data_IF_370397204887
#
_entry.id   IF_370397204887
#
_cell.length_a   1.000
_cell.length_b   1.000
_cell.length_c   1.000
_cell.angle_alpha   90.00
_cell.angle_beta   90.00
_cell.angle_gamma   90.00
#
_symmetry.space_group_name_H-M   'P 1'
#
loop_
_entity.id
_entity.type
_entity.pdbx_description
1 polymer ?
#
# COMPACT_ATOMS: atom_id res chain seq x y z
N UNK A 1 -26.95 -50.05 36.22
CA UNK A 1 -27.69 -48.43 36.46
C UNK A 1 -26.84 -46.95 36.32
N UNK A 2 -25.47 -46.94 36.11
CA UNK A 2 -24.62 -45.93 35.98
C UNK A 2 -24.57 -45.32 34.39
N UNK A 3 -24.51 -46.15 33.76
CA UNK A 3 -24.57 -45.51 32.04
C UNK A 3 -25.52 -44.80 32.01
N UNK A 4 -26.68 -44.41 31.89
CA UNK A 4 -28.04 -43.30 32.03
C UNK A 4 -27.25 -42.27 32.40
N UNK A 5 -27.01 -42.19 33.76
CA UNK A 5 -27.04 -41.02 34.42
C UNK A 5 -25.47 -40.51 33.82
N UNK A 6 -24.47 -41.26 33.71
CA UNK A 6 -23.53 -40.60 33.04
C UNK A 6 -23.43 -40.02 31.46
N UNK A 7 -24.45 -40.39 30.83
CA UNK A 7 -25.15 -39.94 29.40
C UNK A 7 -25.70 -38.24 29.86
N UNK A 8 -26.80 -38.10 30.95
CA UNK A 8 -27.55 -37.48 31.32
C UNK A 8 -26.79 -35.99 31.54
N UNK A 9 -25.23 -36.67 32.25
CA UNK A 9 -24.63 -35.58 32.42
C UNK A 9 -23.95 -35.05 31.74
N UNK A 10 -23.34 -35.64 30.33
CA UNK A 10 -22.57 -35.34 29.50
C UNK A 10 -23.20 -34.29 28.94
N UNK A 11 -24.82 -34.78 28.59
CA UNK A 11 -25.36 -33.93 27.78
C UNK A 11 -25.81 -32.50 28.65
N UNK A 12 -26.22 -32.26 29.97
CA UNK A 12 -26.04 -31.24 30.71
C UNK A 12 -24.89 -30.45 29.88
N UNK A 13 -23.62 -30.63 30.88
CA UNK A 13 -22.13 -30.07 30.28
C UNK A 13 -22.22 -29.36 28.50
N UNK A 14 -22.79 -30.05 27.72
CA UNK A 14 -22.96 -30.20 26.61
C UNK A 14 -23.97 -28.70 26.13
N UNK A 15 -24.79 -28.31 27.08
CA UNK A 15 -26.34 -27.53 26.68
C UNK A 15 -25.14 -26.57 27.58
N UNK A 16 -25.05 -26.24 28.81
CA UNK A 16 -24.34 -25.62 29.42
C UNK A 16 -23.22 -24.84 28.47
N UNK A 17 -22.33 -25.46 27.84
CA UNK A 17 -21.40 -24.77 26.64
C UNK A 17 -22.25 -24.27 25.74
N UNK A 18 -22.83 -24.78 25.20
CA UNK A 18 -24.06 -24.00 24.08
C UNK A 18 -24.37 -22.79 24.62
N UNK A 19 -25.12 -22.79 25.85
CA UNK A 19 -25.82 -21.81 26.86
C UNK A 19 -24.58 -20.81 26.77
N UNK A 20 -23.39 -20.91 27.45
CA UNK A 20 -22.21 -20.39 27.37
C UNK A 20 -21.64 -19.49 25.81
N UNK A 21 -21.62 -19.57 25.06
CA UNK A 21 -21.01 -19.20 23.71
C UNK A 21 -22.07 -18.63 23.48
N UNK A 22 -23.86 -18.95 23.60
CA UNK A 22 -24.58 -17.94 23.10
C UNK A 22 -24.60 -16.67 23.69
N UNK A 23 -24.69 -16.91 25.11
CA UNK A 23 -24.59 -15.94 25.93
C UNK A 23 -23.14 -14.97 26.10
N UNK A 24 -22.40 -15.67 26.47
CA UNK A 24 -20.96 -14.17 26.16
C UNK A 24 -20.89 -14.87 24.70
N UNK A 25 -21.11 -13.34 24.04
CA UNK A 25 -20.82 -13.27 22.94
C UNK A 25 -19.01 -12.67 22.71
N UNK A 26 -18.33 -13.73 22.93
CA UNK A 26 -16.65 -13.69 23.07
C UNK A 26 -16.42 -13.27 21.64
N UNK A 27 -17.63 -13.63 20.29
CA UNK A 27 -17.28 -13.00 19.27
C UNK A 27 -17.75 -11.49 18.58
N UNK A 28 -18.63 -10.79 19.62
CA UNK A 28 -18.83 -9.48 19.37
C UNK A 28 -18.45 -8.88 19.74
N UNK A 29 -17.14 -8.75 20.66
CA UNK A 29 -16.73 -8.25 20.88
C UNK A 29 -14.73 -7.44 19.66
N UNK A 30 -14.72 -8.57 18.77
CA UNK A 30 -13.94 -7.91 17.86
C UNK A 30 -14.71 -7.26 16.70
N UNK A 31 -15.46 -5.97 17.09
CA UNK A 31 -15.53 -5.43 15.92
C UNK A 31 -14.60 -4.51 16.27
N UNK A 32 -13.33 -4.35 15.04
CA UNK A 32 -12.38 -3.53 14.75
C UNK A 32 -13.04 -2.29 14.83
N UNK A 33 -13.70 -1.38 15.89
CA UNK A 33 -14.29 -0.42 15.72
C UNK A 33 -12.85 0.24 15.55
N UNK A 34 -12.34 1.00 14.41
CA UNK A 34 -11.55 2.01 13.70
C UNK A 34 -11.67 3.21 14.86
N UNK A 35 -10.43 2.96 15.82
CA UNK A 35 -10.47 4.36 17.04
C UNK A 35 -10.41 5.50 16.54
N UNK A 36 -11.36 6.02 15.16
CA UNK A 36 -11.74 7.60 15.02
C UNK A 36 -12.89 7.46 16.00
N UNK A 37 -12.40 7.93 17.16
CA UNK A 37 -12.69 8.51 18.22
C UNK A 37 -14.43 8.80 18.08
N UNK A 38 -15.43 8.11 18.61
CA UNK A 38 -16.72 8.48 19.07
C UNK A 38 -16.35 8.94 20.55
N UNK A 39 -16.14 10.13 20.54
CA UNK A 39 -16.29 11.30 21.24
C UNK A 39 -17.49 12.08 20.58
N UNK A 40 -18.43 12.18 21.29
CA UNK A 40 -20.16 13.03 21.17
C UNK A 40 -20.30 14.04 20.71
N UNK A 41 -18.90 14.78 20.33
CA UNK A 41 -18.40 16.20 19.34
C UNK A 41 -18.61 16.23 17.72
N UNK A 42 -19.38 15.27 17.41
CA UNK A 42 -19.84 14.94 15.70
C UNK A 42 -20.97 16.05 15.53
N UNK A 43 -21.84 16.62 16.36
CA UNK A 43 -22.51 17.28 16.14
C UNK A 43 -22.21 18.54 16.01
N UNK A 44 -21.42 19.27 16.61
CA UNK A 44 -21.28 20.67 17.10
C UNK A 44 -19.41 20.67 16.21
N UNK A 45 -18.68 19.96 15.25
CA UNK A 45 -17.46 20.20 15.28
C UNK A 45 -17.79 20.64 13.62
N UNK A 46 -17.11 21.78 12.76
CA UNK A 46 -16.99 22.23 11.51
C UNK A 46 -16.49 20.84 11.05
N UNK A 47 -16.52 20.56 9.78
CA UNK A 47 -16.05 19.91 8.59
C UNK A 47 -15.31 20.14 7.47
N UNK A 48 -15.51 21.27 7.37
CA UNK A 48 -15.13 21.87 5.76
C UNK A 48 -15.15 23.20 6.11
N UNK A 49 -13.94 23.76 5.67
CA UNK A 49 -13.13 25.20 5.33
C UNK A 49 -12.75 25.42 4.10
N UNK A 50 -13.49 26.18 3.50
CA UNK A 50 -13.86 26.25 1.98
C UNK A 50 -13.06 27.78 2.04
N UNK A 51 -12.12 27.71 0.71
CA UNK A 51 -11.74 29.41 0.61
C UNK A 51 -11.89 29.64 -0.72
N UNK A 52 -13.12 30.85 -0.71
CA UNK A 52 -13.50 31.71 -1.91
C UNK A 52 -13.05 33.04 -1.65
N UNK A 53 -12.48 33.82 -3.21
CA UNK A 53 -12.89 34.80 -3.35
C UNK A 53 -11.69 35.50 -1.83
N UNK A 54 -10.63 34.89 -1.58
CA UNK A 54 -9.82 34.84 -0.71
C UNK A 54 -10.34 34.89 1.01
N UNK A 55 -11.17 34.90 1.14
CA UNK A 55 -12.35 34.35 2.28
C UNK A 55 -12.20 33.08 2.90
N UNK A 56 -12.02 32.63 3.97
CA UNK A 56 -12.01 31.46 4.50
C UNK A 56 -12.77 31.34 4.85
N UNK A 57 -14.48 30.29 4.65
CA UNK A 57 -15.33 30.10 5.15
C UNK A 57 -15.55 28.93 5.92
N UNK A 58 -15.75 28.60 7.34
CA UNK A 58 -15.96 27.52 8.06
C UNK A 58 -17.22 26.99 7.90
N UNK A 59 -17.49 25.61 7.50
CA UNK A 59 -18.69 25.22 7.67
C UNK A 59 -18.50 23.83 8.54
N UNK A 60 -20.12 23.83 8.90
CA UNK A 60 -20.23 22.27 9.89
C UNK A 60 -21.05 22.06 8.60
N UNK A 61 -21.65 21.02 8.10
CA UNK A 61 -22.56 20.13 7.15
C UNK A 61 -23.66 19.58 8.05
N UNK A 62 -23.58 19.51 9.41
CA UNK A 62 -24.79 19.20 10.25
C UNK A 62 -25.41 20.33 10.93
N UNK A 63 -25.31 21.01 10.64
CA UNK A 63 -26.16 22.46 10.58
C UNK A 63 -26.46 23.11 9.37
N UNK A 64 -28.04 23.39 9.90
CA UNK A 64 -27.87 24.87 8.78
C UNK A 64 -27.40 25.72 8.22
N UNK A 65 -27.37 26.62 7.14
CA UNK A 65 -27.09 28.16 6.62
C UNK A 65 -27.19 28.86 7.62
N UNK A 66 -27.17 29.88 8.28
CA UNK A 66 -27.59 30.84 8.75
C UNK A 66 -26.30 32.10 9.25
N UNK A 67 -26.79 33.46 7.96
CA UNK A 67 -25.95 33.86 8.47
C UNK A 67 -25.14 34.55 9.90
N UNK A 68 -24.10 34.71 10.05
CA UNK A 68 -23.01 34.77 11.21
C UNK A 68 -23.20 34.18 12.10
N UNK A 69 -23.91 33.07 11.71
CA UNK A 69 -23.59 31.56 12.57
C UNK A 69 -22.91 30.43 11.41
N UNK A 70 -22.97 30.06 10.18
CA UNK A 70 -22.83 28.95 9.74
C UNK A 70 -22.81 29.29 8.05
N UNK A 71 -21.77 29.36 7.23
CA UNK A 71 -20.90 29.64 7.72
C UNK A 71 -20.30 30.48 9.00
N UNK A 72 -19.10 30.06 9.34
CA UNK A 72 -18.43 31.56 10.07
C UNK A 72 -16.72 31.85 8.94
N UNK A 73 -16.75 32.72 8.96
CA UNK A 73 -16.12 33.76 7.63
C UNK A 73 -15.05 34.41 8.96
N UNK A 74 -13.69 33.88 7.73
CA UNK A 74 -12.10 34.35 8.47
C UNK A 74 -11.70 35.09 7.01
N UNK A 75 -11.22 36.38 7.60
CA UNK A 75 -10.83 37.32 6.38
C UNK A 75 -9.28 37.00 6.20
N UNK A 76 -8.77 36.75 7.28
CA UNK A 76 -7.73 36.59 7.07
C UNK A 76 -6.91 34.69 7.28
N UNK A 77 -5.65 34.42 7.31
CA UNK A 77 -5.00 32.75 7.89
C UNK A 77 -5.05 33.44 10.03
N UNK A 78 -4.82 34.48 10.08
CA UNK A 78 -4.50 34.72 11.26
C UNK A 78 -5.74 34.60 12.16
N UNK A 79 -6.84 34.86 11.64
CA UNK A 79 -7.91 35.23 12.43
C UNK A 79 -8.38 33.35 12.60
N UNK A 80 -8.62 32.79 11.53
CA UNK A 80 -8.77 31.29 11.69
C UNK A 80 -7.59 30.06 12.49
N UNK A 81 -6.24 30.64 12.06
CA UNK A 81 -5.68 30.33 13.44
C UNK A 81 -5.91 30.22 15.15
N UNK A 82 -5.82 32.04 15.25
CA UNK A 82 -6.65 32.22 16.73
C UNK A 82 -7.97 31.26 16.94
N UNK A 83 -8.76 31.26 16.15
CA UNK A 83 -10.18 31.03 15.98
C UNK A 83 -9.46 28.94 16.85
N UNK A 84 -8.91 28.44 15.94
CA UNK A 84 -8.63 26.97 15.65
C UNK A 84 -8.21 26.82 17.66
N UNK A 85 -7.10 27.60 17.63
CA UNK A 85 -5.98 28.00 19.41
C UNK A 85 -6.83 27.99 20.46
N UNK A 86 -7.87 28.58 19.71
CA UNK A 86 -8.72 28.52 20.91
C UNK A 86 -10.31 27.41 21.40
N UNK A 87 -10.26 26.50 20.22
CA UNK A 87 -10.52 25.68 20.45
C UNK A 87 -10.29 24.36 21.01
N UNK A 88 -8.87 24.35 20.38
CA UNK A 88 -7.90 23.40 20.78
C UNK A 88 -7.84 23.89 22.48
N UNK A 89 -7.34 24.95 22.95
CA UNK A 89 -7.34 25.75 24.24
C UNK A 89 -8.84 24.40 25.29
N UNK A 90 -9.93 25.06 24.26
CA UNK A 90 -11.15 24.20 25.00
C UNK A 90 -11.23 22.43 25.00
N UNK A 91 -10.54 21.91 24.34
CA UNK A 91 -10.20 20.51 23.85
C UNK A 91 -10.79 19.98 22.52
N UNK A 92 -11.15 21.13 21.67
CA UNK A 92 -12.45 20.80 20.36
C UNK A 92 -11.06 20.47 19.40
N UNK A 93 -11.17 19.48 18.57
CA UNK A 93 -9.76 19.12 17.82
C UNK A 93 -10.81 18.40 16.35
N UNK A 94 -11.23 19.53 15.99
CA UNK A 94 -12.10 19.12 14.54
C UNK A 94 -11.39 18.43 13.73
N UNK A 95 -11.70 17.37 13.06
CA UNK A 95 -10.93 16.91 11.51
C UNK A 95 -11.73 18.31 10.29
N UNK A 96 -10.90 19.04 9.59
CA UNK A 96 -11.25 20.10 8.86
C UNK A 96 -10.99 19.61 7.30
N UNK A 97 -11.98 19.30 6.23
CA UNK A 97 -11.45 18.69 5.23
C UNK A 97 -11.10 20.56 4.13
N UNK A 98 -9.96 21.12 3.88
CA UNK A 98 -9.79 22.13 3.35
C UNK A 98 -10.37 21.73 1.98
N UNK A 99 -11.18 22.96 1.34
CA UNK A 99 -11.20 22.71 -0.34
C UNK A 99 -10.82 24.73 -0.63
N UNK A 100 -10.46 24.40 -1.96
CA UNK A 100 -10.54 25.49 -2.35
C UNK A 100 -10.72 25.99 -3.99
N UNK A 101 -11.79 27.02 -4.28
CA UNK A 101 -11.96 27.54 -5.22
C UNK A 101 -10.59 27.89 -6.32
N UNK A 102 -11.03 27.03 -8.01
CA UNK A 102 -10.02 27.77 -8.45
C UNK A 102 -11.10 27.46 -9.89
N UNK A 103 -10.35 28.03 -10.89
CA UNK A 103 -11.09 28.01 -12.15
C UNK A 103 -9.86 26.96 -12.91
N UNK A 104 -10.71 25.87 -13.65
CA UNK A 104 -10.23 25.23 -14.81
C UNK A 104 -9.29 25.80 -16.19
N UNK A 105 -8.29 25.11 -16.55
CA UNK A 105 -8.02 25.57 -17.56
C UNK A 105 -9.32 25.92 -18.98
N UNK A 106 -9.85 25.46 -18.84
CA UNK A 106 -11.62 25.69 -19.50
C UNK A 106 -12.69 27.04 -18.77
N UNK A 107 -12.16 27.37 -18.30
CA UNK A 107 -12.96 28.36 -17.65
C UNK A 107 -13.86 28.55 -16.14
N UNK A 108 -13.91 26.64 -16.23
CA UNK A 108 -15.19 26.89 -15.29
C UNK A 108 -14.41 26.70 -13.57
N UNK A 109 -15.66 27.10 -12.68
CA UNK A 109 -15.23 27.32 -11.41
C UNK A 109 -15.35 25.70 -10.77
N UNK A 110 -14.09 25.57 -10.35
CA UNK A 110 -13.76 23.85 -9.68
C UNK A 110 -13.89 24.52 -8.10
N UNK A 111 -13.79 23.15 -7.65
CA UNK A 111 -13.64 22.80 -6.24
C UNK A 111 -12.49 22.14 -5.96
N UNK A 112 -11.22 22.23 -5.52
CA UNK A 112 -10.19 21.20 -4.90
C UNK A 112 -9.50 21.05 -3.61
N UNK A 113 -9.43 19.95 -3.42
CA UNK A 113 -9.17 19.43 -1.89
C UNK A 113 -7.27 19.89 -2.17
N UNK A 114 -7.64 20.29 -1.17
CA UNK A 114 -5.64 20.67 -0.45
C UNK A 114 -5.53 20.20 0.63
N UNK A 115 -4.23 19.76 0.95
CA UNK A 115 -3.83 19.57 2.28
C UNK A 115 -4.29 20.01 3.00
N UNK A 116 -3.79 21.53 3.21
CA UNK A 116 -3.67 22.33 4.39
C UNK A 116 -4.16 23.97 4.00
N UNK A 117 -4.65 25.15 4.51
CA UNK A 117 -4.63 26.65 3.57
C UNK A 117 -2.93 27.22 3.83
N UNK A 118 -2.11 26.46 4.23
CA UNK A 118 -0.79 26.85 4.39
C UNK A 118 -0.06 26.29 3.09
N UNK A 119 -0.40 25.46 2.85
CA UNK A 119 0.37 24.10 1.85
C UNK A 119 -0.69 24.00 0.90
N UNK A 120 -0.52 24.72 -0.27
CA UNK A 120 -1.33 25.07 -1.27
C UNK A 120 -0.61 24.03 -2.82
N UNK A 121 0.48 23.22 -2.18
CA UNK A 121 0.38 22.27 -3.02
C UNK A 121 -0.46 21.44 -3.56
N UNK A 122 -1.05 21.41 -4.69
CA UNK A 122 -2.11 19.80 -5.10
C UNK A 122 -1.04 18.84 -5.27
N UNK A 123 -1.44 17.96 -4.03
CA UNK A 123 -1.24 16.98 -4.16
C UNK A 123 -1.38 16.27 -6.23
N UNK A 124 -1.14 15.16 -6.18
CA UNK A 124 -1.14 14.20 -7.76
C UNK A 124 -2.81 14.37 -7.99
N UNK A 125 -3.25 14.65 -9.17
CA UNK A 125 -3.87 15.10 -10.10
C UNK A 125 -5.65 13.91 -9.32
N UNK A 126 -6.78 14.56 -9.07
CA UNK A 126 -7.70 13.65 -8.59
C UNK A 126 -8.02 12.89 -9.76
N UNK A 127 -7.71 11.84 -9.45
CA UNK A 127 -8.38 10.44 -9.88
C UNK A 127 -8.57 10.32 -11.98
N UNK A 128 -7.38 10.77 -12.44
CA UNK A 128 -7.59 10.14 -13.66
C UNK A 128 -8.57 8.93 -13.56
N UNK A 129 -9.26 8.30 -14.17
CA UNK A 129 -10.06 7.13 -14.43
C UNK A 129 -8.83 5.94 -14.97
N UNK A 130 -7.77 6.15 -14.99
CA UNK A 130 -6.77 5.15 -15.98
C UNK A 130 -5.91 4.27 -14.58
N UNK A 131 -6.78 4.22 -13.30
CA UNK A 131 -6.20 3.32 -11.75
C UNK A 131 -7.57 2.54 -11.83
N UNK A 132 -7.14 1.29 -12.75
CA UNK A 132 -7.97 0.05 -11.92
C UNK A 132 -8.13 0.09 -10.45
N UNK A 133 -8.87 -0.46 -9.72
CA UNK A 133 -9.70 -0.10 -8.11
C UNK A 133 -8.52 -1.01 -7.60
N UNK A 134 -8.38 -0.61 -6.35
CA UNK A 134 -6.79 -1.10 -5.33
C UNK A 134 -6.74 -2.37 -5.16
N UNK A 135 -6.84 -3.36 -6.13
CA UNK A 135 -6.52 -4.88 -5.73
C UNK A 135 -6.12 -5.01 -7.49
N UNK A 136 -6.17 -4.31 -8.14
CA UNK A 136 -5.76 -4.68 -9.66
C UNK A 136 -4.25 -4.68 -9.77
N UNK A 137 -2.87 -5.56 -10.14
CA UNK A 137 -1.83 -5.87 -10.46
C UNK A 137 -1.51 -4.50 -11.28
N UNK A 138 -0.75 -3.33 -10.70
CA UNK A 138 -0.74 -2.25 -12.05
C UNK A 138 0.76 -3.01 -13.05
N UNK A 139 0.51 -3.10 -14.02
CA UNK A 139 1.50 -3.52 -14.99
C UNK A 139 2.61 -2.20 -15.26
N UNK A 140 4.14 -2.35 -14.83
CA UNK A 140 4.67 -1.05 -14.94
C UNK A 140 5.02 -0.90 -16.29
N UNK A 141 5.01 0.31 -17.13
CA UNK A 141 5.05 1.47 -17.84
C UNK A 141 6.17 1.57 -18.10
N UNK A 142 6.72 1.11 -19.28
CA UNK A 142 8.52 0.89 -19.72
C UNK A 142 8.68 1.48 -21.25
N UNK A 143 8.85 3.19 -21.31
CA UNK A 143 9.24 3.75 -22.88
C UNK A 143 9.92 2.87 -23.42
N UNK A 144 11.12 2.26 -22.91
CA UNK A 144 11.79 1.09 -23.98
C UNK A 144 11.53 0.12 -24.39
N UNK A 145 10.23 0.00 -24.06
CA UNK A 145 9.66 -1.16 -24.54
C UNK A 145 8.29 -0.98 -25.55
N UNK A 146 8.19 0.21 -25.75
CA UNK A 146 7.06 1.02 -26.33
C UNK A 146 7.51 0.76 -28.00
N UNK A 147 8.39 0.60 -28.51
CA UNK A 147 9.10 0.23 -29.90
C UNK A 147 9.69 -1.32 -30.03
N UNK A 148 8.56 -1.97 -30.81
CA UNK A 148 8.85 -2.88 -31.20
C UNK A 148 9.67 -3.15 -32.75
N UNK A 149 10.59 -3.89 -33.16
CA UNK A 149 10.61 -5.26 -32.68
C UNK A 149 11.33 -5.22 -31.55
N UNK A 150 12.42 -3.91 -30.90
CA UNK A 150 13.34 -4.06 -30.01
C UNK A 150 12.51 -4.28 -28.48
N UNK A 151 13.75 -4.70 -27.80
CA UNK A 151 13.23 -4.69 -25.86
C UNK A 151 12.09 -5.78 -25.57
N UNK A 152 11.95 -6.69 -26.62
CA UNK A 152 11.16 -7.85 -26.14
C UNK A 152 11.42 -8.65 -24.81
N UNK A 153 10.53 -9.04 -23.97
CA UNK A 153 10.42 -9.94 -22.78
C UNK A 153 11.96 -9.64 -21.82
N UNK A 154 12.23 -8.13 -21.65
CA UNK A 154 13.55 -7.98 -21.17
C UNK A 154 13.24 -7.63 -19.25
N UNK A 155 13.76 -7.62 -18.45
CA UNK A 155 13.40 -7.02 -17.47
C UNK A 155 12.81 -5.04 -17.63
N UNK A 156 12.26 -4.50 -16.41
CA UNK A 156 11.84 -3.12 -16.78
C UNK A 156 12.76 -2.48 -16.11
N UNK A 157 13.08 -1.41 -17.03
CA UNK A 157 13.98 -0.31 -17.29
C UNK A 157 14.18 0.06 -15.19
N UNK A 158 15.65 0.77 -15.31
CA UNK A 158 14.95 1.84 -14.08
C UNK A 158 14.60 2.88 -14.00
N UNK A 159 13.91 3.01 -13.05
CA UNK A 159 12.88 4.42 -12.94
C UNK A 159 13.30 5.44 -11.67
N UNK A 160 14.18 6.54 -12.35
CA UNK A 160 14.26 7.52 -11.55
C UNK A 160 13.65 7.74 -10.78
N UNK A 161 12.39 8.04 -11.42
CA UNK A 161 10.86 8.95 -10.66
C UNK A 161 10.38 8.48 -9.11
N UNK A 162 10.51 6.99 -9.78
CA UNK A 162 9.43 6.36 -8.75
C UNK A 162 7.73 6.26 -8.63
N UNK A 163 7.09 6.64 -9.84
CA UNK A 163 5.80 6.51 -10.39
C UNK A 163 5.13 5.60 -9.74
N UNK A 164 5.34 4.27 -9.12
CA UNK A 164 4.58 3.55 -8.59
C UNK A 164 5.11 2.94 -7.24
N UNK A 165 5.78 3.86 -6.38
CA UNK A 165 5.82 4.17 -5.14
C UNK A 165 4.79 3.91 -4.15
N UNK A 166 4.62 2.76 -3.67
CA UNK A 166 3.61 2.42 -2.98
C UNK A 166 2.07 1.29 -3.34
N UNK A 167 2.87 1.25 -4.55
CA UNK A 167 1.42 0.59 -5.37
C UNK A 167 2.33 -0.77 -5.60
N UNK A 168 1.33 -2.22 -5.46
CA UNK A 168 1.64 -3.10 -5.75
C UNK A 168 1.29 -3.57 -7.31
N UNK A 169 2.85 -3.76 -8.02
CA UNK A 169 2.91 -4.10 -9.70
C UNK A 169 3.54 -5.28 -9.88
N UNK A 170 3.44 -5.71 -11.25
CA UNK A 170 3.81 -6.60 -12.17
C UNK A 170 4.71 -7.49 -11.30
N UNK A 171 5.92 -6.35 -11.78
CA UNK A 171 7.09 -7.15 -11.11
C UNK A 171 7.61 -7.31 -9.50
N UNK A 172 6.18 -6.80 -8.77
CA UNK A 172 6.11 -7.13 -7.03
C UNK A 172 5.93 -8.66 -7.70
N UNK A 173 4.55 -8.97 -7.71
CA UNK A 173 4.17 -9.99 -8.20
C UNK A 173 5.19 -10.95 -8.40
N UNK A 174 5.98 -10.46 -9.52
CA UNK A 174 7.14 -11.77 -9.80
C UNK A 174 7.89 -12.04 -8.74
N UNK A 175 8.36 -10.56 -7.81
CA UNK A 175 9.23 -11.12 -6.57
C UNK A 175 8.80 -11.45 -5.96
N UNK A 176 7.00 -11.29 -5.15
CA UNK A 176 6.70 -12.57 -4.39
C UNK A 176 5.93 -13.68 -4.50
N UNK A 177 6.09 -14.39 -6.15
CA UNK A 177 6.15 -15.46 -6.50
C UNK A 177 7.79 -16.44 -6.05
N UNK A 178 8.53 -16.08 -6.04
CA UNK A 178 10.20 -16.93 -4.91
C UNK A 178 9.28 -17.05 -3.77
N UNK A 179 9.00 -15.92 -3.07
CA UNK A 179 9.30 -16.32 -1.36
C UNK A 179 7.92 -17.56 -0.86
N UNK A 180 7.14 -17.72 -2.11
CA UNK A 180 6.06 -18.95 -2.05
C UNK A 180 6.49 -20.36 -1.66
N UNK A 181 8.20 -20.87 -2.00
CA UNK A 181 8.45 -22.12 -1.57
C UNK A 181 8.71 -22.14 0.09
N UNK A 182 9.00 -23.09 0.35
CA UNK A 182 9.67 -23.25 1.62
C UNK A 182 10.97 -22.67 1.89
N UNK A 183 11.67 -23.18 0.98
CA UNK A 183 12.66 -22.35 0.87
C UNK A 183 13.09 -22.27 -0.36
N UNK A 184 13.56 -20.48 -0.40
CA UNK A 184 14.08 -19.61 -1.51
C UNK A 184 15.01 -20.04 -2.06
N UNK A 185 16.02 -19.60 -3.35
CA UNK A 185 16.48 -19.93 -4.00
C UNK A 185 16.91 -18.02 -4.89
N UNK A 186 16.42 -17.49 -4.55
CA UNK A 186 16.28 -15.95 -4.70
C UNK A 186 16.67 -14.96 -3.14
N UNK A 187 18.09 -15.05 -3.27
CA UNK A 187 18.62 -14.24 -2.17
C UNK A 187 18.16 -12.87 -1.51
N UNK A 188 17.17 -12.31 -2.36
CA UNK A 188 16.41 -11.56 -1.97
C UNK A 188 15.28 -11.75 -0.58
N UNK A 189 14.84 -13.26 -0.92
CA UNK A 189 13.52 -13.11 -0.23
C UNK A 189 13.81 -13.74 1.61
N UNK A 190 13.16 -13.22 2.51
CA UNK A 190 13.66 -13.63 3.61
C UNK A 190 13.60 -15.26 4.17
N UNK A 191 13.03 -16.42 3.65
CA UNK A 191 13.54 -17.65 3.35
C UNK A 191 14.29 -18.30 2.26
N UNK A 192 15.44 -17.22 2.18
CA UNK A 192 16.27 -18.05 0.82
C UNK A 192 17.74 -19.01 1.62
N UNK A 193 17.55 -19.83 1.09
CA UNK A 193 18.35 -21.36 1.52
C UNK A 193 19.65 -20.96 1.41
N UNK A 194 20.41 -20.29 1.40
CA UNK A 194 21.62 -20.04 0.90
C UNK A 194 22.64 -19.95 -0.74
N UNK A 195 23.99 -19.66 -0.76
CA UNK A 195 24.66 -20.00 -2.00
C UNK A 195 24.32 -21.60 -2.20
N UNK A 196 24.61 -22.34 -1.71
CA UNK A 196 24.37 -23.66 -2.21
C UNK A 196 22.97 -24.08 -2.55
N UNK A 197 22.13 -24.04 -2.10
CA UNK A 197 20.65 -24.05 -2.18
C UNK A 197 20.46 -23.49 -3.35
N UNK A 198 20.83 -22.14 -4.09
CA UNK A 198 21.12 -21.38 -5.11
C UNK A 198 22.00 -22.07 -5.88
N UNK A 199 22.89 -22.53 -5.79
CA UNK A 199 23.68 -23.79 -6.72
C UNK A 199 22.89 -24.58 -7.68
N UNK A 200 22.08 -25.31 -6.17
CA UNK A 200 21.53 -26.66 -6.17
C UNK A 200 20.79 -26.32 -7.53
N UNK A 201 19.87 -25.31 -7.27
CA UNK A 201 19.09 -24.79 -7.78
C UNK A 201 19.28 -24.25 -9.76
N UNK A 202 20.50 -23.97 -9.74
CA UNK A 202 21.17 -23.19 -10.84
C UNK A 202 21.72 -25.06 -11.68
N UNK A 203 22.23 -25.96 -10.94
CA UNK A 203 22.81 -27.08 -11.67
C UNK A 203 21.63 -28.10 -11.93
N UNK A 204 20.34 -28.13 -11.21
CA UNK A 204 19.12 -28.54 -11.49
C UNK A 204 18.60 -28.33 -12.94
N UNK A 205 18.91 -27.08 -13.24
CA UNK A 205 18.65 -26.80 -14.81
C UNK A 205 17.48 -25.19 -14.54
N UNK A 206 16.59 -25.29 -13.41
CA UNK A 206 15.63 -24.17 -13.57
C UNK A 206 15.93 -23.08 -14.01
N UNK A 207 17.11 -22.84 -14.27
CA UNK A 207 17.76 -21.42 -14.75
C UNK A 207 18.26 -21.13 -16.63
N UNK A 208 17.57 -22.44 -17.17
CA UNK A 208 19.02 -23.01 -18.71
C UNK A 208 18.79 -21.45 -19.56
N UNK A 209 18.16 -21.32 -19.65
CA UNK A 209 16.93 -19.90 -20.45
C UNK A 209 17.50 -18.74 -19.91
N UNK A 210 18.06 -18.74 -18.68
CA UNK A 210 18.70 -17.48 -18.16
C UNK A 210 19.98 -17.61 -17.55
N UNK A 211 20.85 -18.31 -18.47
CA UNK A 211 22.12 -19.00 -17.75
C UNK A 211 23.29 -17.51 -18.72
N UNK A 212 23.94 -16.60 -17.97
CA UNK A 212 24.59 -16.13 -18.45
C UNK A 212 26.01 -16.44 -18.72
N UNK A 213 26.91 -16.80 -19.79
CA UNK A 213 28.50 -17.22 -19.27
C UNK A 213 29.00 -15.95 -19.60
N UNK A 214 30.01 -16.30 -18.78
CA UNK A 214 31.43 -15.12 -19.37
C UNK A 214 31.57 -15.10 -20.54
N UNK A 215 31.43 -14.32 -21.73
CA UNK A 215 32.64 -14.80 -22.92
C UNK A 215 34.23 -14.97 -22.57
N UNK A 216 34.37 -16.47 -23.14
CA UNK A 216 35.91 -16.55 -22.97
C UNK A 216 36.05 -15.73 -24.36
N UNK A 217 37.28 -14.40 -23.72
CA UNK A 217 37.73 -13.61 -24.72
C UNK A 217 38.97 -13.87 -25.05
N UNK A 218 39.16 -15.59 -24.86
CA UNK A 218 40.91 -16.03 -25.40
C UNK A 218 40.59 -17.18 -24.96
N UNK A 219 40.76 -18.28 -26.36
CA UNK A 219 40.84 -19.97 -25.94
C UNK A 219 42.56 -19.79 -26.31
N UNK A 220 43.54 -20.54 -25.36
CA UNK A 220 44.80 -20.68 -25.84
C UNK A 220 44.77 -21.72 -26.62
N UNK A 221 45.58 -21.70 -27.69
CA UNK A 221 45.36 -22.95 -28.43
C UNK A 221 46.31 -24.20 -28.30
N UNK A 222 46.87 -24.15 -26.73
CA UNK A 222 47.85 -25.32 -26.36
C UNK A 222 48.18 -25.56 -24.76
N UNK A 223 46.71 -25.92 -24.77
CA UNK A 223 46.62 -26.48 -23.17
C UNK A 223 47.04 -27.59 -23.65
N UNK A 224 48.60 -28.04 -22.54
CA UNK A 224 48.78 -29.14 -21.89
C UNK A 224 48.08 -30.12 -21.20
N UNK A 225 47.36 -31.62 -21.69
CA UNK A 225 46.31 -31.86 -20.70
C UNK A 225 47.43 -32.45 -19.18
N UNK A 226 46.74 -31.40 -18.08
CA UNK A 226 47.64 -32.12 -16.81
C UNK A 226 48.69 -31.07 -16.56
N UNK A 227 48.77 -30.03 -16.72
CA UNK A 227 49.67 -28.89 -16.10
C UNK A 227 49.24 -27.81 -14.98
N UNK A 228 48.16 -28.12 -15.02
CA UNK A 228 47.12 -27.04 -13.86
C UNK A 228 46.02 -27.67 -13.52
N UNK A 229 46.18 -28.23 -12.35
CA UNK A 229 45.44 -29.14 -11.44
C UNK A 229 43.73 -29.62 -11.38
N UNK A 230 43.46 -30.43 -11.16
CA UNK A 230 42.13 -31.09 -11.65
C UNK A 230 40.68 -30.62 -10.89
N UNK A 231 41.29 -29.40 -10.92
CA UNK A 231 39.61 -28.61 -10.20
C UNK A 231 39.43 -27.45 -11.74
N UNK A 232 38.99 -27.71 -12.81
CA UNK A 232 38.44 -26.99 -13.97
C UNK A 232 37.39 -27.09 -13.30
N UNK A 233 36.24 -25.73 -12.50
CA UNK A 233 34.74 -25.88 -12.63
C UNK A 233 34.09 -26.23 -14.04
N UNK A 234 33.52 -27.18 -13.99
CA UNK A 234 32.74 -28.24 -15.08
C UNK A 234 32.19 -27.15 -15.75
N UNK A 235 32.06 -25.53 -15.64
CA UNK A 235 31.91 -24.81 -16.87
C UNK A 235 32.90 -24.68 -18.30
N UNK A 236 33.80 -25.13 -17.96
CA UNK A 236 34.53 -25.01 -19.04
C UNK A 236 34.95 -26.19 -19.86
N UNK A 237 34.15 -27.19 -19.77
CA UNK A 237 34.28 -28.42 -20.83
C UNK A 237 33.73 -28.63 -21.39
N UNK A 238 32.35 -27.73 -22.17
CA UNK A 238 31.70 -28.22 -23.33
C UNK A 238 32.19 -26.72 -24.25
#
# INVERSE_FOLDING_TARGET
>A
MKKPILTILIIIVFLAGIYAYATNGIFKSLKITEKFETNTISASCPNILLKKDNVLLLYNSQKPEVEGVNPLPFYNLDEYINYLEIQRKKGYRCPVLFLQNEVNTQGEEVYRMRPSPFELDGGVPEQTTLYPGSNDIIKVIDASREDPPYNKGNYPGFDPQGLYVGRYTDVDQVHDSTEKAEISDNPMDSNWGGVLFTQQSLESGKYVDNSVKKPLLHTPKNIVPGLFGENLPKDQLE
#
